data_IF_151227505710
#
_entry.id   IF_151227505710
#
_cell.length_a   1.000
_cell.length_b   1.000
_cell.length_c   1.000
_cell.angle_alpha   90.00
_cell.angle_beta   90.00
_cell.angle_gamma   90.00
#
_symmetry.space_group_name_H-M   'P 1'
#
loop_
_entity.id
_entity.type
_entity.pdbx_description
1 polymer ?
#
# COMPACT_ATOMS: atom_id res chain seq x y z
N UNK A 1 -0.74 7.01 13.79
CA UNK A 1 -2.05 6.85 12.50
C UNK A 1 -1.70 6.36 11.67
N UNK A 2 -1.98 5.03 10.89
CA UNK A 2 -1.47 4.77 9.87
C UNK A 2 -2.44 4.41 8.84
N UNK A 3 -2.58 5.24 7.30
CA UNK A 3 -3.22 5.07 6.22
C UNK A 3 -2.59 3.57 5.41
N UNK A 4 -3.77 3.19 4.93
CA UNK A 4 -3.48 2.02 3.59
C UNK A 4 -3.57 2.96 2.54
N UNK A 5 -1.84 2.22 2.04
CA UNK A 5 -1.67 2.69 0.07
C UNK A 5 -1.38 1.75 -0.64
N UNK A 6 -1.47 0.52 -0.51
CA UNK A 6 -2.05 -0.42 -1.35
C UNK A 6 -2.15 -1.81 -1.01
N UNK A 7 -2.64 -2.90 -1.44
CA UNK A 7 -2.80 -4.32 -1.25
C UNK A 7 -1.63 -4.67 -1.88
N UNK A 8 -0.63 -5.61 -0.73
CA UNK A 8 0.08 -6.55 -1.58
C UNK A 8 -0.03 -7.39 -1.96
N UNK A 9 -0.94 -7.69 -1.87
CA UNK A 9 -2.01 -9.69 -2.48
C UNK A 9 -1.57 -10.13 -1.07
N UNK A 10 -1.94 -11.82 -1.06
CA UNK A 10 -1.89 -12.58 -0.10
C UNK A 10 -2.00 -12.03 1.40
N UNK A 11 -3.44 -11.19 1.23
CA UNK A 11 -3.61 -10.89 2.44
C UNK A 11 -2.63 -9.78 3.18
N UNK A 12 -2.07 -9.42 2.68
CA UNK A 12 -0.75 -8.22 2.94
C UNK A 12 -1.29 -6.96 2.40
N UNK A 13 -1.10 -5.67 3.43
CA UNK A 13 -1.33 -4.53 2.55
C UNK A 13 0.30 -3.57 3.37
N UNK A 14 0.24 -2.54 2.27
CA UNK A 14 1.11 -1.65 2.71
C UNK A 14 0.41 -0.41 3.41
N UNK A 15 0.71 0.27 4.36
CA UNK A 15 0.61 1.18 4.88
C UNK A 15 1.69 2.05 5.74
N UNK A 16 1.07 3.42 5.92
CA UNK A 16 2.06 4.81 5.70
C UNK A 16 1.74 5.40 6.66
N UNK A 17 2.61 5.89 7.88
CA UNK A 17 2.40 7.03 8.90
C UNK A 17 1.72 8.32 8.45
N UNK A 18 0.96 8.71 8.44
CA UNK A 18 -0.03 9.90 8.72
C UNK A 18 0.39 11.39 9.31
N UNK A 19 1.59 11.11 10.12
CA UNK A 19 1.93 12.20 10.88
C UNK A 19 3.43 12.39 11.31
N UNK A 20 4.44 11.14 10.93
CA UNK A 20 5.61 11.35 10.75
C UNK A 20 6.45 11.37 9.08
N UNK A 21 7.47 11.66 9.77
CA UNK A 21 8.75 11.25 8.28
C UNK A 21 7.85 9.74 7.56
N UNK A 22 7.58 10.09 6.56
CA UNK A 22 7.07 9.24 5.70
C UNK A 22 7.54 7.80 5.67
N UNK A 23 7.16 6.34 6.98
CA UNK A 23 7.79 5.17 7.31
C UNK A 23 6.51 4.29 6.49
N UNK A 24 7.27 3.53 6.37
CA UNK A 24 6.14 2.27 5.56
C UNK A 24 6.10 1.07 6.28
N UNK A 25 5.13 0.23 6.22
CA UNK A 25 4.92 -1.16 6.67
C UNK A 25 4.30 -2.12 5.70
N UNK A 26 5.04 -3.49 5.78
CA UNK A 26 4.43 -4.28 5.10
C UNK A 26 3.40 -5.00 6.32
N UNK A 27 1.93 -5.02 6.29
CA UNK A 27 1.14 -5.32 7.44
C UNK A 27 0.47 -6.80 7.02
N UNK A 28 0.78 -7.72 7.63
CA UNK A 28 -0.17 -9.12 7.23
C UNK A 28 -0.87 -9.39 8.41
N UNK A 29 -1.97 -9.71 8.16
CA UNK A 29 -3.23 -10.01 9.16
C UNK A 29 -2.91 -10.98 9.63
N UNK A 30 -3.48 -11.65 10.77
CA UNK A 30 -3.19 -13.21 11.17
C UNK A 30 -4.94 -13.00 12.25
N UNK A 31 -4.70 -14.41 12.33
CA UNK A 31 -5.85 -15.32 12.91
C UNK A 31 -6.54 -14.17 14.73
N UNK A 32 -4.96 -13.78 14.94
CA UNK A 32 -4.96 -13.13 16.26
C UNK A 32 -3.61 -11.75 16.28
N UNK A 33 -3.95 -11.11 15.26
CA UNK A 33 -3.90 -9.68 15.42
C UNK A 33 -3.09 -9.21 13.91
N UNK A 34 -1.95 -8.55 14.03
CA UNK A 34 -1.53 -7.85 12.80
C UNK A 34 0.43 -7.77 13.06
N UNK A 35 0.46 -8.42 11.68
CA UNK A 35 2.65 -8.08 12.30
C UNK A 35 2.64 -6.92 11.12
N UNK A 36 3.62 -6.53 11.77
CA UNK A 36 3.96 -4.78 11.12
C UNK A 36 5.58 -5.34 10.43
N UNK A 37 5.85 -5.19 9.63
CA UNK A 37 7.16 -5.07 8.50
C UNK A 37 7.45 -3.59 8.42
N UNK A 38 9.09 -2.99 9.22
CA UNK A 38 8.99 -1.77 8.39
C UNK A 38 9.88 -1.83 7.04
N UNK A 39 8.91 -1.32 5.85
CA UNK A 39 9.62 -1.59 4.66
C UNK A 39 10.84 -0.28 4.09
N UNK A 40 11.56 -0.24 3.53
CA UNK A 40 12.13 0.87 2.57
C UNK A 40 10.86 1.59 1.58
N UNK A 41 11.14 2.81 1.12
CA UNK A 41 10.19 3.95 0.10
C UNK A 41 9.97 3.01 -0.90
N UNK A 42 11.26 2.68 -1.37
CA UNK A 42 10.90 1.99 -3.18
C UNK A 42 10.28 0.44 -3.00
N UNK A 43 10.36 0.13 -1.85
CA UNK A 43 9.48 -1.72 -1.80
C UNK A 43 8.37 -1.23 -1.55
N UNK A 44 7.53 -0.17 -0.86
CA UNK A 44 6.70 0.34 -0.80
C UNK A 44 5.89 1.40 -1.90
N UNK A 45 6.32 1.64 -2.81
CA UNK A 45 6.20 2.31 -4.29
C UNK A 45 6.28 1.39 -5.32
N UNK A 46 7.24 0.19 -5.22
CA UNK A 46 7.03 -1.05 -5.82
C UNK A 46 5.61 -1.60 -5.88
N UNK A 47 4.89 -2.24 -4.82
CA UNK A 47 3.94 -2.92 -4.21
C UNK A 47 2.56 -1.88 -4.83
N UNK A 48 2.66 -0.56 -4.70
CA UNK A 48 2.16 0.16 -5.01
C UNK A 48 1.57 0.76 -6.57
N UNK A 49 2.72 0.49 -7.58
CA UNK A 49 2.79 0.47 -8.73
C UNK A 49 2.10 -1.04 -9.54
N UNK A 50 2.83 -2.09 -8.78
CA UNK A 50 2.02 -3.51 -8.90
C UNK A 50 0.16 -3.28 -8.40
N UNK A 51 0.16 -2.83 -7.97
CA UNK A 51 -1.50 -3.15 -7.70
C UNK A 51 -1.99 -1.74 -8.94
N UNK A 52 -1.98 -0.79 -8.94
CA UNK A 52 -2.29 0.16 -9.89
C UNK A 52 -2.05 -0.57 -11.56
N UNK A 53 -1.05 -1.24 -11.85
CA UNK A 53 -0.67 -1.86 -12.72
C UNK A 53 -1.90 -3.18 -13.04
N UNK A 54 -2.02 -4.02 -11.88
CA UNK A 54 -3.58 -4.92 -11.96
C UNK A 54 -4.43 -4.18 -12.02
N UNK A 55 -4.75 -3.08 -11.21
CA UNK A 55 -6.02 -2.45 -11.21
C UNK A 55 -6.51 -2.22 -12.78
N UNK A 56 -5.60 -2.02 -13.59
CA UNK A 56 -5.75 -1.41 -15.15
C UNK A 56 -6.16 -2.28 -15.93
N UNK A 57 -5.23 -3.24 -15.71
CA UNK A 57 -5.46 -4.84 -16.50
C UNK A 57 -6.50 -5.12 -15.76
N UNK A 58 -7.25 -5.10 -15.02
CA UNK A 58 -8.06 -5.80 -14.55
C UNK A 58 -9.28 -5.06 -14.88
N UNK A 59 -9.51 -3.74 -15.19
CA UNK A 59 -10.43 -2.90 -15.38
C UNK A 59 -11.30 -2.21 -14.29
N UNK A 60 -10.57 -2.11 -13.20
CA UNK A 60 -10.85 -2.51 -11.63
C UNK A 60 -11.86 -1.32 -11.52
N UNK A 61 -12.73 -0.94 -10.82
CA UNK A 61 -13.42 0.22 -10.69
C UNK A 61 -12.78 1.21 -9.71
N UNK A 62 -12.41 0.56 -8.84
CA UNK A 62 -10.67 1.40 -7.73
C UNK A 62 -10.02 1.51 -8.56
N UNK A 63 -9.25 1.55 -10.18
CA UNK A 63 -8.04 2.87 -10.39
C UNK A 63 -7.87 3.45 -10.23
N UNK A 64 -8.72 4.62 -10.18
CA UNK A 64 -8.62 5.94 -10.27
C UNK A 64 -8.52 6.11 -8.39
N UNK A 65 -8.59 5.81 -7.56
CA UNK A 65 -8.82 5.92 -6.19
C UNK A 65 -7.05 5.50 -6.16
N UNK A 66 -6.54 4.23 -6.72
CA UNK A 66 -5.27 4.09 -6.44
C UNK A 66 -4.01 4.22 -6.98
N UNK A 67 -4.54 5.26 -8.26
CA UNK A 67 -3.92 6.16 -8.82
C UNK A 67 -3.53 7.37 -8.30
N UNK A 68 -4.77 7.71 -8.13
CA UNK A 68 -4.50 9.11 -6.88
C UNK A 68 -3.64 8.42 -5.57
N UNK A 69 -4.10 7.64 -5.19
CA UNK A 69 -3.52 7.11 -3.64
C UNK A 69 -1.31 7.43 -3.73
N UNK A 70 -1.50 6.99 -4.84
CA UNK A 70 -0.14 6.39 -5.82
C UNK A 70 0.79 7.94 -5.98
N UNK A 71 0.08 9.07 -6.51
CA UNK A 71 0.55 10.10 -6.58
C UNK A 71 0.51 10.55 -5.37
N UNK A 72 -0.48 11.12 -4.23
CA UNK A 72 -0.04 11.19 -2.78
C UNK A 72 0.48 10.99 -1.97
N UNK A 73 1.00 9.98 -2.23
CA UNK A 73 2.04 9.05 -1.42
C UNK A 73 3.54 9.04 -1.96
N UNK A 74 3.74 8.94 -3.31
CA UNK A 74 5.08 8.94 -4.01
C UNK A 74 5.18 10.14 -4.64
N UNK A 75 4.78 10.84 -5.16
CA UNK A 75 5.14 12.33 -5.90
C UNK A 75 4.83 13.85 -5.19
#
# INVERSE_FOLDING_TARGET
MLYLVAPAGEGRDIYATLYAQKMFFLVTLQARGAEFEVIPYMDARHYADLNVSRCRKNRSPDLEVWQTLFKQTFL
#
